data_IF_190936925449
#
_entry.id   IF_190936925449
#
_cell.length_a   1.000
_cell.length_b   1.000
_cell.length_c   1.000
_cell.angle_alpha   90.00
_cell.angle_beta   90.00
_cell.angle_gamma   90.00
#
_symmetry.space_group_name_H-M   'P 1'
#
loop_
_entity.id
_entity.type
_entity.pdbx_description
1 polymer ?
#
# COMPACT_ATOMS: atom_id res chain seq x y z
N UNK A 1 29.14 6.41 40.09
CA UNK A 1 29.08 6.94 38.20
C UNK A 1 29.27 8.89 38.46
N UNK A 2 29.89 9.04 38.13
CA UNK A 2 29.68 10.93 38.49
C UNK A 2 29.23 11.13 37.02
N UNK A 3 28.08 11.96 37.51
CA UNK A 3 26.72 12.66 37.21
C UNK A 3 27.23 12.71 35.46
N UNK A 4 28.54 13.86 35.40
CA UNK A 4 29.34 13.69 34.39
C UNK A 4 29.26 12.49 33.05
N UNK A 5 29.84 11.65 33.70
CA UNK A 5 29.97 10.13 32.74
C UNK A 5 28.87 9.90 32.24
N UNK A 6 27.52 10.40 33.39
CA UNK A 6 26.08 9.91 32.69
C UNK A 6 25.44 10.96 31.25
N UNK A 7 25.59 11.90 31.49
CA UNK A 7 25.59 13.12 30.76
C UNK A 7 26.50 12.70 29.37
N UNK A 8 27.57 12.77 29.65
CA UNK A 8 28.40 12.20 28.58
C UNK A 8 27.94 10.77 27.57
N UNK A 9 27.40 10.12 28.47
CA UNK A 9 26.91 9.07 28.05
C UNK A 9 25.42 9.05 27.14
N UNK A 10 24.91 9.89 27.76
CA UNK A 10 23.32 10.23 26.70
C UNK A 10 23.55 11.03 25.45
N UNK A 11 24.55 11.60 25.70
CA UNK A 11 25.08 12.70 24.44
C UNK A 11 25.67 11.97 23.59
N UNK A 12 26.57 10.99 23.37
CA UNK A 12 27.09 10.16 22.79
C UNK A 12 26.05 9.06 22.17
N UNK A 13 25.31 9.09 23.15
CA UNK A 13 24.22 7.77 21.97
C UNK A 13 22.94 8.77 21.23
N UNK A 14 22.37 9.80 22.37
CA UNK A 14 22.08 10.80 20.98
C UNK A 14 22.72 10.76 19.82
N UNK A 15 24.17 11.67 19.83
CA UNK A 15 24.58 11.96 18.94
C UNK A 15 24.99 10.52 17.43
N UNK A 16 25.10 9.43 18.39
CA UNK A 16 24.78 8.13 17.35
C UNK A 16 23.42 8.10 16.96
N UNK A 17 22.37 8.03 17.72
CA UNK A 17 21.12 7.94 16.77
C UNK A 17 20.84 9.41 15.87
N UNK A 18 20.86 10.21 16.18
CA UNK A 18 21.10 11.95 15.37
C UNK A 18 21.92 11.37 13.87
N UNK A 19 23.07 10.97 14.19
CA UNK A 19 23.83 10.11 12.82
C UNK A 19 23.43 9.48 11.50
N UNK A 20 22.54 7.82 12.77
CA UNK A 20 21.99 7.43 11.69
C UNK A 20 20.48 7.57 11.36
N UNK A 21 20.11 8.86 11.90
CA UNK A 21 18.66 9.24 11.39
C UNK A 21 19.08 9.86 10.30
N UNK A 22 20.07 10.51 10.12
CA UNK A 22 20.37 11.58 8.89
C UNK A 22 20.94 10.31 7.78
N UNK A 23 21.51 8.74 7.95
CA UNK A 23 21.68 8.19 7.49
C UNK A 23 20.39 7.42 6.99
N UNK A 24 19.61 7.49 7.52
CA UNK A 24 18.28 6.15 7.47
C UNK A 24 16.73 7.11 7.21
N UNK A 25 16.56 8.43 7.39
CA UNK A 25 15.68 8.54 6.59
C UNK A 25 15.72 9.87 6.04
N UNK A 26 16.42 9.85 4.90
CA UNK A 26 16.14 10.55 3.49
C UNK A 26 15.14 10.39 2.80
N UNK A 27 14.49 9.26 3.20
CA UNK A 27 13.02 8.70 2.27
C UNK A 27 12.21 9.00 2.88
N UNK A 28 11.68 9.71 4.04
CA UNK A 28 10.43 9.95 4.85
C UNK A 28 10.26 11.93 4.68
N UNK A 29 9.30 12.09 3.92
CA UNK A 29 9.19 13.31 3.61
C UNK A 29 9.12 14.07 4.61
N UNK A 30 8.58 13.62 6.09
CA UNK A 30 8.20 13.73 7.57
C UNK A 30 9.65 14.47 8.34
N UNK A 31 10.81 13.52 8.03
CA UNK A 31 11.84 13.81 8.60
C UNK A 31 12.59 15.10 8.10
N UNK A 32 13.40 15.88 9.18
CA UNK A 32 14.15 17.11 8.41
C UNK A 32 15.56 16.66 7.92
N UNK A 33 15.81 15.11 7.72
CA UNK A 33 16.97 15.04 6.74
C UNK A 33 16.24 14.27 5.32
N UNK A 34 14.58 14.62 5.18
CA UNK A 34 13.97 14.37 3.83
C UNK A 34 15.41 14.80 2.32
N UNK A 35 15.52 13.76 1.63
CA UNK A 35 16.28 14.44 0.68
C UNK A 35 15.77 13.82 -0.85
N UNK A 36 14.89 14.77 -1.27
CA UNK A 36 13.70 14.47 -2.67
C UNK A 36 14.48 14.02 -3.47
N UNK A 37 15.78 14.10 -3.97
CA UNK A 37 16.70 13.87 -4.96
C UNK A 37 16.93 11.95 -4.72
N UNK A 38 16.91 11.72 -3.79
CA UNK A 38 17.18 10.17 -2.97
C UNK A 38 16.45 9.78 -2.65
N UNK A 39 15.42 10.02 -2.42
CA UNK A 39 13.60 9.76 -1.95
C UNK A 39 12.95 8.96 -2.72
N UNK A 40 12.80 9.29 -4.09
CA UNK A 40 12.44 8.67 -4.97
C UNK A 40 13.48 8.07 -6.37
N UNK A 41 14.27 7.78 -6.05
CA UNK A 41 15.25 6.81 -6.56
C UNK A 41 14.46 5.26 -6.75
N UNK A 42 13.90 5.08 -7.77
CA UNK A 42 13.67 3.62 -8.38
C UNK A 42 14.91 2.35 -8.09
N UNK A 43 14.68 1.54 -7.13
CA UNK A 43 15.66 0.43 -6.23
C UNK A 43 14.84 -0.97 -6.70
N UNK A 44 14.41 -1.26 -6.00
CA UNK A 44 13.19 -2.04 -6.43
C UNK A 44 12.48 -2.48 -7.16
N UNK A 45 11.46 -1.46 -7.62
CA UNK A 45 10.93 -1.64 -8.54
C UNK A 45 11.74 -2.13 -10.11
N UNK A 46 12.84 -1.72 -10.23
CA UNK A 46 13.72 -1.51 -11.51
C UNK A 46 13.83 -3.16 -11.63
N UNK A 47 14.48 -3.28 -10.02
CA UNK A 47 15.04 -4.75 -10.29
C UNK A 47 13.37 -5.60 -10.44
N UNK A 48 12.64 -5.73 -9.99
CA UNK A 48 11.08 -6.17 -10.28
C UNK A 48 10.69 -5.97 -11.79
N UNK A 49 10.86 -4.96 -12.39
CA UNK A 49 10.63 -4.53 -14.08
C UNK A 49 12.05 -5.60 -14.62
N UNK A 50 12.98 -5.46 -14.97
CA UNK A 50 14.03 -6.78 -14.83
C UNK A 50 13.59 -8.14 -14.83
N UNK A 51 13.38 -8.54 -13.62
CA UNK A 51 12.62 -9.43 -13.73
C UNK A 51 11.30 -9.80 -14.23
N UNK A 52 10.40 -9.21 -14.14
CA UNK A 52 9.21 -9.35 -15.33
C UNK A 52 9.96 -9.04 -17.15
N UNK A 53 10.86 -8.47 -17.13
CA UNK A 53 11.11 -9.06 -18.63
C UNK A 53 12.14 -9.95 -18.87
N UNK A 54 12.30 -10.26 -18.04
CA UNK A 54 12.99 -12.12 -18.09
C UNK A 54 11.90 -12.90 -18.16
N UNK A 55 11.05 -13.01 -17.29
CA UNK A 55 9.59 -13.65 -16.88
C UNK A 55 8.84 -13.80 -18.63
N UNK A 56 8.82 -12.49 -18.98
CA UNK A 56 8.25 -12.07 -20.37
C UNK A 56 8.85 -12.60 -22.14
N UNK A 57 10.02 -13.42 -21.42
CA UNK A 57 10.46 -13.85 -22.82
C UNK A 57 10.49 -15.58 -22.68
N UNK A 58 9.86 -16.06 -21.57
CA UNK A 58 9.52 -17.37 -21.83
C UNK A 58 8.70 -17.73 -20.87
N UNK A 59 7.36 -17.34 -20.87
CA UNK A 59 6.15 -17.13 -19.98
C UNK A 59 5.50 -18.54 -19.12
N UNK A 60 5.93 -19.02 -18.24
CA UNK A 60 5.76 -20.70 -17.61
C UNK A 60 4.59 -20.40 -17.30
N UNK A 61 3.34 -20.53 -18.13
CA UNK A 61 2.01 -20.27 -17.63
C UNK A 61 1.47 -21.68 -17.67
N UNK A 62 1.08 -22.05 -16.18
CA UNK A 62 0.33 -23.28 -15.90
C UNK A 62 -1.36 -22.32 -16.00
N UNK A 63 -2.04 -22.13 -16.68
CA UNK A 63 -3.26 -21.79 -17.16
C UNK A 63 -4.10 -22.38 -15.75
N UNK A 64 -5.22 -21.30 -15.17
CA UNK A 64 -6.17 -21.96 -13.94
C UNK A 64 -6.78 -22.59 -14.29
N UNK A 65 -6.51 -24.21 -13.83
CA UNK A 65 -7.64 -24.99 -14.36
C UNK A 65 -8.14 -25.24 -12.77
N UNK A 66 -8.72 -24.12 -12.17
CA UNK A 66 -9.18 -24.38 -10.76
C UNK A 66 -10.89 -24.95 -10.38
N UNK A 67 -10.76 -25.49 -9.54
CA UNK A 67 -11.86 -26.43 -9.10
C UNK A 67 -12.75 -25.06 -8.12
N UNK A 68 -13.90 -24.88 -7.99
CA UNK A 68 -14.49 -24.41 -7.04
C UNK A 68 -13.99 -23.85 -6.02
N UNK A 69 -13.39 -25.24 -5.14
CA UNK A 69 -12.44 -25.29 -4.17
C UNK A 69 -11.40 -24.04 -4.00
N UNK A 70 -10.74 -24.06 -5.22
CA UNK A 70 -9.28 -23.41 -5.32
C UNK A 70 -9.56 -22.01 -5.79
N UNK A 71 -10.73 -21.47 -5.76
CA UNK A 71 -10.91 -19.97 -6.38
C UNK A 71 -10.57 -19.13 -4.90
N UNK A 72 -9.47 -18.08 -4.99
CA UNK A 72 -9.37 -17.49 -3.64
C UNK A 72 -9.56 -15.85 -4.03
N UNK A 73 -9.24 -15.41 -5.38
CA UNK A 73 -8.58 -14.17 -5.98
C UNK A 73 -9.09 -14.06 -7.56
N UNK A 74 -9.60 -12.89 -7.54
CA UNK A 74 -10.13 -12.66 -9.08
C UNK A 74 -9.84 -11.24 -9.64
N UNK A 75 -8.19 -10.89 -10.26
CA UNK A 75 -7.68 -9.47 -10.16
C UNK A 75 -8.60 -9.17 -11.67
N UNK A 76 -9.14 -8.07 -11.32
CA UNK A 76 -9.13 -7.15 -12.63
C UNK A 76 -8.22 -6.40 -12.77
N UNK A 77 -8.24 -6.13 -14.45
CA UNK A 77 -6.79 -4.71 -14.32
C UNK A 77 -7.64 -4.05 -16.29
N UNK A 78 -7.87 -2.95 -15.57
CA UNK A 78 -8.34 -2.16 -17.11
C UNK A 78 -6.66 -1.10 -17.37
N UNK A 79 -7.12 -1.38 -18.75
CA UNK A 79 -5.84 -1.26 -19.59
C UNK A 79 -5.80 -0.27 -21.01
N UNK A 80 -5.21 0.46 -21.05
CA UNK A 80 -6.01 2.20 -22.25
C UNK A 80 -4.79 2.45 -22.74
N UNK A 81 -4.35 2.06 -23.97
CA UNK A 81 -3.55 2.84 -24.49
C UNK A 81 -3.09 4.35 -24.57
N UNK A 82 -2.10 4.64 -23.45
CA UNK A 82 -2.09 6.53 -23.56
C UNK A 82 -0.62 6.29 -23.44
N UNK A 83 0.25 5.82 -23.24
CA UNK A 83 1.83 5.64 -23.05
C UNK A 83 2.32 5.15 -23.96
N UNK A 84 3.58 5.70 -24.26
CA UNK A 84 4.71 4.64 -25.28
C UNK A 84 4.88 3.65 -24.42
N UNK A 85 4.99 3.23 -23.21
CA UNK A 85 6.03 1.89 -21.92
C UNK A 85 4.65 1.31 -22.27
N UNK A 86 4.90 -0.23 -22.10
CA UNK A 86 3.92 -1.44 -21.87
C UNK A 86 3.98 -1.94 -20.47
N UNK A 87 3.19 -0.87 -19.90
CA UNK A 87 3.47 -0.89 -18.20
C UNK A 87 2.20 -2.63 -17.87
N UNK A 88 1.27 -2.71 -18.82
CA UNK A 88 1.01 -4.03 -18.62
C UNK A 88 1.34 -5.36 -18.70
N UNK A 89 2.42 -5.18 -19.28
CA UNK A 89 2.86 -6.02 -19.32
C UNK A 89 3.76 -6.35 -17.70
N UNK A 90 4.81 -5.75 -17.75
CA UNK A 90 5.22 -5.54 -16.34
C UNK A 90 4.56 -6.20 -15.14
N UNK A 91 3.29 -5.36 -15.04
CA UNK A 91 1.76 -5.80 -14.06
C UNK A 91 1.50 -6.96 -14.07
N UNK A 92 1.17 -7.86 -15.23
CA UNK A 92 0.52 -8.86 -15.38
C UNK A 92 1.48 -10.27 -14.98
N UNK A 93 3.07 -9.85 -15.51
CA UNK A 93 4.07 -10.92 -15.25
C UNK A 93 4.51 -10.50 -13.41
N UNK A 94 5.03 -9.49 -13.22
CA UNK A 94 5.14 -10.04 -11.36
C UNK A 94 3.87 -10.29 -10.80
N UNK A 95 2.77 -10.09 -11.08
CA UNK A 95 1.98 -10.79 -10.08
C UNK A 95 2.10 -11.94 -10.25
N UNK A 96 2.40 -12.97 -11.30
CA UNK A 96 2.62 -14.02 -11.60
C UNK A 96 3.81 -14.72 -11.50
N UNK A 97 4.88 -14.56 -11.67
CA UNK A 97 5.86 -14.56 -12.12
C UNK A 97 6.56 -15.18 -10.64
N UNK A 98 6.21 -14.93 -9.40
CA UNK A 98 6.78 -15.70 -8.30
C UNK A 98 5.76 -16.80 -7.58
N UNK A 99 4.48 -16.61 -8.58
CA UNK A 99 3.64 -17.52 -7.81
C UNK A 99 4.10 -19.64 -8.01
N UNK A 100 3.52 -20.01 -6.74
CA UNK A 100 3.44 -21.33 -6.85
C UNK A 100 2.71 -21.57 -8.15
N UNK A 101 2.41 -22.87 -8.35
CA UNK A 101 1.70 -23.94 -9.48
C UNK A 101 -0.02 -23.59 -8.93
N UNK A 102 0.00 -24.17 -7.55
CA UNK A 102 -0.84 -24.08 -6.89
C UNK A 102 -1.74 -22.87 -6.22
N UNK A 103 -0.54 -22.05 -6.00
CA UNK A 103 -1.16 -20.19 -5.94
C UNK A 103 -1.74 -19.57 -7.08
N UNK A 104 -0.96 -20.23 -8.16
CA UNK A 104 -1.35 -19.61 -9.96
C UNK A 104 -2.78 -19.77 -10.16
N UNK A 105 -3.21 -21.40 -9.54
CA UNK A 105 -4.70 -21.95 -9.62
C UNK A 105 -5.66 -20.70 -8.92
N UNK A 106 -5.28 -20.69 -7.90
CA UNK A 106 -6.13 -20.08 -6.70
C UNK A 106 -6.63 -18.30 -7.34
N UNK A 107 -5.96 -17.74 -8.18
CA UNK A 107 -5.64 -16.37 -8.71
C UNK A 107 -6.39 -16.60 -9.81
N UNK A 108 -7.14 -15.60 -10.62
CA UNK A 108 -7.75 -15.47 -11.67
C UNK A 108 -7.61 -14.53 -11.93
N UNK A 109 -6.94 -13.93 -13.48
CA UNK A 109 -6.97 -12.57 -13.99
C UNK A 109 -7.38 -12.53 -14.82
N UNK A 110 -8.18 -11.37 -14.95
CA UNK A 110 -8.91 -10.79 -16.11
C UNK A 110 -8.69 -9.07 -16.62
N UNK A 111 -7.93 -8.88 -17.86
CA UNK A 111 -7.83 -8.02 -18.25
C UNK A 111 -8.79 -7.73 -19.46
N UNK A 112 -9.14 -6.15 -18.62
CA UNK A 112 -10.31 -5.19 -19.83
C UNK A 112 -9.11 -4.57 -20.89
N UNK A 113 -9.17 -4.88 -22.23
CA UNK A 113 -8.39 -3.53 -23.12
C UNK A 113 -9.67 -2.42 -23.13
N UNK A 114 -9.70 -1.56 -22.59
CA UNK A 114 -10.82 -0.71 -22.57
C UNK A 114 -10.83 0.63 -23.76
N UNK A 115 -9.48 0.48 -24.85
CA UNK A 115 -9.73 0.82 -25.87
C UNK A 115 -11.16 0.22 -26.79
N UNK A 116 -11.49 2.13 -27.13
CA UNK A 116 -12.95 1.89 -28.08
C UNK A 116 -12.72 1.13 -29.02
N UNK A 117 -11.35 0.99 -29.75
CA UNK A 117 -10.77 -0.02 -30.53
C UNK A 117 -9.58 -1.11 -30.47
N UNK A 118 -10.29 -2.06 -29.76
CA UNK A 118 -9.26 -2.87 -29.14
C UNK A 118 -7.98 -3.30 -29.67
N UNK A 119 -7.91 -2.85 -31.09
CA UNK A 119 -6.73 -3.68 -32.17
C UNK A 119 -5.79 -2.35 -31.72
N UNK A 120 -6.45 -0.84 -31.86
CA UNK A 120 -5.36 -0.06 -31.39
C UNK A 120 -4.70 -0.24 -30.05
N UNK A 121 -5.24 -0.99 -28.63
CA UNK A 121 -4.06 -1.17 -27.64
C UNK A 121 -2.64 -2.40 -28.09
N UNK A 122 -1.87 -1.94 -27.78
CA UNK A 122 -0.76 -2.61 -27.53
C UNK A 122 -0.59 -3.92 -27.62
N UNK A 123 -1.20 -4.13 -26.09
CA UNK A 123 -1.24 -5.49 -25.82
C UNK A 123 -2.24 -6.49 -26.90
N UNK A 124 -3.04 -6.50 -27.66
CA UNK A 124 -4.16 -6.98 -28.28
C UNK A 124 -3.76 -7.67 -29.14
N UNK A 125 -3.66 -9.40 -28.86
CA UNK A 125 -3.05 -9.88 -29.87
C UNK A 125 -1.52 -10.53 -29.55
N UNK A 126 -1.62 -9.83 -28.07
CA UNK A 126 0.01 -10.27 -27.90
C UNK A 126 0.07 -11.83 -27.11
N UNK A 127 1.19 -12.48 -27.50
CA UNK A 127 1.30 -14.07 -27.55
C UNK A 127 1.74 -13.81 -25.67
N UNK A 128 2.38 -13.26 -25.26
CA UNK A 128 2.45 -13.07 -23.48
C UNK A 128 1.15 -12.86 -22.60
N UNK A 129 0.27 -12.07 -23.11
CA UNK A 129 -1.08 -11.39 -22.41
C UNK A 129 -1.81 -12.95 -22.56
N UNK A 130 -2.13 -13.67 -23.73
CA UNK A 130 -2.50 -15.09 -23.77
C UNK A 130 -2.42 -16.68 -22.60
N UNK A 131 -0.88 -16.23 -22.80
CA UNK A 131 0.02 -17.16 -21.65
C UNK A 131 -0.13 -16.74 -20.16
N UNK A 132 -0.49 -15.84 -20.00
CA UNK A 132 -0.08 -15.25 -18.85
C UNK A 132 -1.71 -15.21 -18.03
N UNK A 133 -2.47 -14.81 -18.66
CA UNK A 133 -3.90 -14.39 -17.92
C UNK A 133 -5.05 -15.27 -18.27
N UNK A 134 -6.38 -15.28 -17.85
CA UNK A 134 -7.16 -16.59 -17.86
C UNK A 134 -8.23 -16.03 -18.68
N UNK A 135 -8.39 -14.75 -18.69
CA UNK A 135 -9.18 -13.54 -19.40
C UNK A 135 -9.29 -12.70 -20.10
N UNK A 136 -9.62 -12.09 -21.19
CA UNK A 136 -9.26 -10.77 -21.63
C UNK A 136 -10.80 -10.18 -22.86
N UNK A 137 -11.12 -9.18 -22.10
CA UNK A 137 -11.87 -8.62 -22.19
C UNK A 137 -11.79 -7.34 -23.07
N UNK A 138 -12.72 -7.21 -24.12
CA UNK A 138 -12.84 -6.31 -25.31
C UNK A 138 -13.71 -5.61 -25.55
N UNK A 139 -14.39 -4.46 -26.20
CA UNK A 139 -15.67 -4.10 -26.04
C UNK A 139 -15.89 -4.61 -27.72
N UNK A 140 -17.21 -4.71 -27.49
CA UNK A 140 -17.79 -4.78 -28.98
C UNK A 140 -17.79 -3.63 -30.27
N UNK A 141 -17.34 -3.87 -31.12
CA UNK A 141 -16.95 -3.39 -32.45
C UNK A 141 -17.30 -3.85 -33.81
N UNK A 142 -17.89 -3.17 -34.79
CA UNK A 142 -18.32 -3.83 -35.97
C UNK A 142 -17.11 -4.09 -36.34
N UNK A 143 -15.92 -3.88 -36.44
CA UNK A 143 -14.34 -4.29 -36.62
C UNK A 143 -13.65 -5.38 -35.87
N UNK A 144 -14.45 -5.91 -34.66
CA UNK A 144 -13.72 -6.60 -33.76
C UNK A 144 -13.77 -8.42 -34.26
N UNK A 145 -12.53 -8.81 -35.06
CA UNK A 145 -12.32 -10.06 -35.42
C UNK A 145 -13.02 -11.26 -34.57
N UNK A 146 -13.73 -12.09 -35.04
CA UNK A 146 -14.81 -13.02 -34.32
C UNK A 146 -14.06 -14.09 -33.37
N UNK A 147 -12.89 -13.92 -33.95
CA UNK A 147 -12.03 -15.38 -32.95
C UNK A 147 -10.28 -14.76 -32.99
N UNK A 148 -9.71 -14.36 -31.82
CA UNK A 148 -8.12 -14.13 -31.46
C UNK A 148 -7.46 -15.45 -31.37
N UNK A 149 -7.98 -15.69 -30.07
CA UNK A 149 -7.87 -16.52 -28.94
C UNK A 149 -8.52 -17.08 -28.34
N UNK A 150 -9.07 -17.88 -27.48
CA UNK A 150 -10.03 -18.51 -26.60
C UNK A 150 -9.96 -17.76 -25.48
N UNK A 151 -8.66 -17.28 -25.00
CA UNK A 151 -9.10 -15.94 -23.69
C UNK A 151 -9.92 -14.71 -24.21
N UNK A 152 -10.28 -14.16 -25.36
CA UNK A 152 -10.75 -12.99 -25.68
C UNK A 152 -12.25 -13.45 -25.83
N UNK A 153 -12.84 -12.45 -24.70
CA UNK A 153 -14.29 -12.04 -24.68
C UNK A 153 -14.88 -10.41 -25.29
N UNK A 154 -15.57 -10.92 -26.23
CA UNK A 154 -16.13 -9.64 -26.60
C UNK A 154 -17.06 -8.68 -25.54
N UNK A 155 -17.89 -7.84 -25.07
CA UNK A 155 -18.91 -7.53 -24.39
C UNK A 155 -19.48 -5.93 -24.85
N UNK A 156 -20.66 -5.67 -24.18
CA UNK A 156 -20.98 -4.88 -25.17
C UNK A 156 -20.94 -3.20 -24.36
N UNK A 157 -20.45 -2.22 -25.34
CA UNK A 157 -19.67 -0.97 -24.75
C UNK A 157 -20.24 -0.26 -23.93
N UNK A 158 -21.56 -0.19 -24.23
CA UNK A 158 -22.75 0.57 -23.62
C UNK A 158 -23.33 -0.40 -22.29
N UNK A 159 -22.47 -0.55 -21.21
CA UNK A 159 -22.74 -1.15 -20.30
C UNK A 159 -23.67 -1.25 -18.80
N UNK A 160 -24.61 0.52 -19.09
CA UNK A 160 -25.15 0.77 -18.53
C UNK A 160 -26.05 1.92 -18.99
N UNK A 161 -25.95 2.89 -19.53
CA UNK A 161 -26.52 4.22 -19.97
C UNK A 161 -26.21 3.97 -21.67
N UNK A 162 -26.99 4.01 -22.26
CA UNK A 162 -27.10 4.06 -23.76
C UNK A 162 -27.51 5.32 -24.53
N UNK A 163 -26.59 6.24 -25.48
CA UNK A 163 -25.33 5.87 -25.44
C UNK A 163 -23.91 6.19 -23.72
N UNK A 164 -23.55 5.65 -23.86
CA UNK A 164 -22.61 5.43 -22.75
C UNK A 164 -21.42 7.28 -23.31
N UNK A 165 -21.16 8.11 -21.98
CA UNK A 165 -20.79 9.25 -22.63
C UNK A 165 -19.01 9.18 -22.71
N UNK A 166 -18.71 10.54 -23.04
CA UNK A 166 -17.06 10.68 -23.63
C UNK A 166 -16.18 11.00 -22.66
N UNK A 167 -16.94 10.89 -21.05
CA UNK A 167 -15.96 11.42 -20.14
C UNK A 167 -15.16 10.76 -19.47
N UNK A 168 -14.01 10.98 -19.34
CA UNK A 168 -12.73 9.84 -18.88
C UNK A 168 -13.35 9.52 -17.56
N UNK A 169 -13.77 10.40 -16.58
CA UNK A 169 -14.25 9.59 -15.18
C UNK A 169 -14.90 8.53 -15.42
N UNK A 170 -16.28 8.88 -15.99
CA UNK A 170 -16.93 8.62 -16.13
C UNK A 170 -16.65 6.78 -17.35
N UNK A 171 -16.24 6.80 -18.06
CA UNK A 171 -15.76 5.83 -18.74
C UNK A 171 -14.62 4.59 -17.94
N UNK A 172 -13.89 5.26 -17.01
CA UNK A 172 -12.66 4.40 -16.00
C UNK A 172 -13.85 3.52 -14.91
N UNK A 173 -14.95 4.11 -14.58
CA UNK A 173 -15.49 3.78 -13.65
C UNK A 173 -16.16 2.49 -14.11
N UNK A 174 -16.72 2.88 -15.61
CA UNK A 174 -17.81 1.50 -16.42
C UNK A 174 -16.74 0.66 -16.47
N UNK A 175 -15.61 0.67 -16.86
CA UNK A 175 -14.85 -0.05 -17.27
C UNK A 175 -14.42 -1.15 -15.74
N UNK A 176 -14.07 -0.14 -14.58
CA UNK A 176 -13.98 -1.01 -13.62
C UNK A 176 -15.26 -1.94 -12.78
N UNK A 177 -16.26 -1.00 -13.29
CA UNK A 177 -18.00 -2.32 -13.37
C UNK A 177 -17.92 -3.23 -13.79
N UNK A 178 -17.21 -3.58 -15.26
CA UNK A 178 -17.62 -4.90 -16.21
C UNK A 178 -16.21 -5.73 -15.77
N UNK A 179 -15.00 -4.95 -15.01
CA UNK A 179 -14.32 -6.21 -14.20
C UNK A 179 -15.11 -6.63 -12.66
N UNK A 180 -15.18 -6.02 -11.66
CA UNK A 180 -16.53 -6.27 -10.74
C UNK A 180 -17.12 -7.52 -11.37
N UNK A 181 -18.45 -6.81 -12.68
CA UNK A 181 -19.12 -7.99 -12.69
C UNK A 181 -18.32 -9.49 -13.16
N UNK A 182 -17.41 -9.21 -14.40
CA UNK A 182 -17.03 -10.73 -14.48
C UNK A 182 -16.14 -11.21 -13.59
N UNK A 183 -15.59 -10.66 -12.54
CA UNK A 183 -15.12 -11.25 -11.61
C UNK A 183 -16.33 -12.13 -10.33
N UNK A 184 -17.30 -10.97 -10.11
CA UNK A 184 -18.84 -11.43 -9.47
C UNK A 184 -19.08 -12.59 -10.01
N UNK A 185 -19.43 -12.78 -11.45
CA UNK A 185 -20.18 -14.36 -12.46
C UNK A 185 -19.18 -15.04 -11.85
N UNK A 186 -17.89 -15.11 -11.79
CA UNK A 186 -16.78 -16.15 -11.62
C UNK A 186 -17.12 -16.60 -10.24
N UNK A 187 -17.21 -16.06 -9.13
CA UNK A 187 -17.41 -16.47 -8.25
C UNK A 187 -16.44 -16.20 -7.13
N UNK A 188 -15.56 -15.60 -7.35
CA UNK A 188 -14.46 -15.58 -6.20
C UNK A 188 -14.68 -14.93 -4.88
N UNK A 189 -14.34 -15.39 -3.91
CA UNK A 189 -14.19 -15.27 -2.86
C UNK A 189 -14.22 -13.47 -2.41
N UNK A 190 -13.12 -12.76 -3.38
CA UNK A 190 -12.38 -11.67 -2.86
C UNK A 190 -12.34 -11.08 -4.54
N UNK A 191 -12.41 -10.04 -5.09
CA UNK A 191 -12.34 -8.89 -6.36
C UNK A 191 -10.65 -8.26 -5.70
N UNK A 192 -9.72 -8.30 -6.93
CA UNK A 192 -9.04 -7.37 -6.50
C UNK A 192 -8.97 -6.40 -8.04
N UNK A 193 -9.00 -5.31 -7.66
CA UNK A 193 -9.17 -3.96 -8.76
C UNK A 193 -7.97 -3.52 -8.72
N UNK A 194 -6.82 -4.09 -9.69
CA UNK A 194 -5.53 -3.83 -9.88
C UNK A 194 -5.18 -2.84 -10.98
N UNK A 195 -4.49 -1.42 -10.68
CA UNK A 195 -3.93 -0.74 -12.09
C UNK A 195 -2.79 -1.06 -12.87
N UNK A 196 -2.94 -0.99 -14.73
CA UNK A 196 -1.87 -1.95 -15.50
C UNK A 196 -0.35 -1.14 -15.40
N UNK A 197 -0.64 0.06 -14.22
CA UNK A 197 1.44 0.53 -13.97
C UNK A 197 2.11 0.47 -12.59
N UNK A 198 1.57 -1.03 -12.07
CA UNK A 198 2.26 -1.42 -11.04
C UNK A 198 3.29 -2.52 -10.69
N UNK A 199 4.18 -2.83 -10.01
CA UNK A 199 5.50 -3.89 -9.71
C UNK A 199 4.70 -4.16 -8.76
N UNK A 200 4.79 -6.18 -8.44
CA UNK A 200 4.33 -6.71 -6.89
C UNK A 200 5.91 -7.14 -6.48
N UNK A 201 5.59 -7.19 -5.33
CA UNK A 201 6.95 -7.80 -4.54
C UNK A 201 6.99 -9.24 -5.12
N UNK A 202 8.26 -9.90 -4.32
CA UNK A 202 7.88 -11.62 -5.04
C UNK A 202 7.52 -12.20 -3.94
N UNK A 203 6.72 -11.71 -2.87
CA UNK A 203 6.18 -12.61 -1.82
C UNK A 203 5.14 -11.42 -1.74
N UNK A 204 4.21 -11.18 -2.44
CA UNK A 204 3.15 -10.49 -2.34
C UNK A 204 2.10 -11.16 -2.07
N UNK A 205 1.59 -12.44 -2.81
CA UNK A 205 0.69 -13.21 -2.40
C UNK A 205 0.73 -13.99 -1.05
N UNK A 206 1.55 -14.60 -0.71
CA UNK A 206 1.81 -15.04 1.00
C UNK A 206 1.66 -14.01 2.19
N UNK A 207 1.88 -12.78 1.57
CA UNK A 207 1.66 -11.37 2.37
C UNK A 207 0.22 -11.22 2.45
N UNK A 208 -0.21 -11.13 0.99
CA UNK A 208 -1.53 -10.76 0.84
C UNK A 208 -2.57 -12.05 1.46
N UNK A 209 -1.87 -13.16 1.44
CA UNK A 209 -2.98 -14.02 2.56
C UNK A 209 -3.03 -13.91 3.78
N UNK A 210 -2.09 -13.68 4.42
CA UNK A 210 -1.60 -13.43 5.69
C UNK A 210 -2.14 -11.53 6.20
N UNK A 211 -2.45 -10.79 5.31
CA UNK A 211 -3.02 -10.10 5.84
C UNK A 211 -4.50 -9.75 5.63
N UNK A 212 -4.79 -10.31 4.82
CA UNK A 212 -6.61 -11.05 4.65
C UNK A 212 -7.00 -11.44 5.69
N UNK A 213 -6.29 -12.91 6.12
CA UNK A 213 -6.61 -13.61 7.22
C UNK A 213 -6.76 -12.86 8.83
N UNK A 214 -5.85 -11.81 9.00
CA UNK A 214 -5.83 -11.01 10.00
C UNK A 214 -6.80 -10.04 9.78
N UNK A 215 -7.13 -9.57 8.60
CA UNK A 215 -8.39 -8.69 8.88
C UNK A 215 -9.31 -9.36 8.89
N UNK A 216 -9.74 -10.35 8.42
CA UNK A 216 -11.21 -11.46 8.58
C UNK A 216 -11.58 -11.70 10.46
N UNK A 217 -10.16 -12.04 10.67
CA UNK A 217 -9.83 -12.38 12.07
C UNK A 217 -9.96 -10.83 12.72
N UNK A 218 -9.91 -9.39 12.93
CA UNK A 218 -10.17 -8.63 13.05
C UNK A 218 -11.51 -8.23 13.11
N UNK A 219 -12.63 -8.83 11.58
CA UNK A 219 -13.40 -8.24 11.48
C UNK A 219 -14.76 -9.33 12.20
N UNK A 220 -14.46 -10.21 12.60
CA UNK A 220 -14.77 -10.99 13.62
C UNK A 220 -14.64 -10.67 14.65
N UNK A 221 -14.07 -10.81 15.32
CA UNK A 221 -13.35 -9.77 16.54
C UNK A 221 -13.95 -9.09 17.22
N UNK A 222 -13.83 -7.66 16.33
CA UNK A 222 -14.71 -6.16 16.73
C UNK A 222 -16.36 -6.43 16.14
N UNK A 223 -17.01 -7.52 15.49
CA UNK A 223 -18.27 -7.53 14.73
C UNK A 223 -18.30 -6.30 13.93
N UNK A 224 -17.01 -5.89 13.09
CA UNK A 224 -17.00 -4.93 12.13
C UNK A 224 -16.69 -5.58 10.85
N UNK A 225 -17.47 -5.00 9.77
CA UNK A 225 -17.12 -5.49 8.15
C UNK A 225 -16.63 -4.41 7.97
N UNK A 226 -15.88 -4.92 6.53
CA UNK A 226 -14.89 -4.01 5.68
C UNK A 226 -15.14 -3.82 4.32
N UNK A 227 -14.40 -2.65 3.86
CA UNK A 227 -14.99 -2.45 3.11
C UNK A 227 -13.66 -2.92 1.84
N UNK A 228 -12.70 -2.69 2.00
CA UNK A 228 -11.94 -3.09 1.60
C UNK A 228 -10.40 -3.31 1.87
N UNK A 229 -8.78 -4.03 1.38
CA UNK A 229 -7.54 -4.42 2.30
C UNK A 229 -6.88 -4.15 0.65
N UNK A 230 -5.90 -2.73 1.36
CA UNK A 230 -5.02 -2.06 0.27
C UNK A 230 -3.78 -2.68 0.27
N UNK A 231 -3.51 -2.82 -1.52
CA UNK A 231 -2.29 -3.33 -1.56
C UNK A 231 -1.15 -2.49 -1.95
N UNK A 232 -1.66 -1.55 -2.07
CA UNK A 232 -0.61 -0.29 -2.23
C UNK A 232 -1.41 1.01 -1.10
N UNK A 233 -0.71 1.75 -0.75
CA UNK A 233 -0.67 3.00 -0.49
C UNK A 233 0.57 3.90 -0.50
N UNK A 234 0.34 5.54 -0.46
CA UNK A 234 1.81 5.81 -0.46
C UNK A 234 1.63 6.43 0.82
N UNK A 235 3.19 6.38 1.16
CA UNK A 235 3.70 6.79 2.19
C UNK A 235 3.95 8.12 2.47
N UNK A 236 3.69 9.25 1.33
CA UNK A 236 3.80 10.61 1.26
C UNK A 236 2.65 11.08 2.02
N UNK A 237 1.28 10.49 2.57
CA UNK A 237 0.10 10.55 3.46
C UNK A 237 0.23 10.20 5.08
N UNK A 238 1.19 9.52 5.15
CA UNK A 238 2.14 8.54 6.65
C UNK A 238 3.05 9.40 7.52
N UNK A 239 3.05 10.86 6.92
CA UNK A 239 3.69 11.49 8.15
C UNK A 239 3.40 12.17 9.18
N UNK A 240 3.85 12.90 9.79
CA UNK A 240 3.51 13.78 11.02
C UNK A 240 2.21 14.43 11.07
N UNK A 241 1.25 14.18 10.82
CA UNK A 241 -0.06 15.01 10.76
C UNK A 241 -0.41 16.02 11.85
N UNK A 242 -0.68 16.86 11.30
CA UNK A 242 -1.42 18.11 12.48
C UNK A 242 -2.64 17.69 13.25
N UNK A 243 -3.32 17.31 12.80
CA UNK A 243 -4.95 16.76 12.90
C UNK A 243 -4.55 15.78 13.79
N UNK A 244 -3.57 14.77 14.08
CA UNK A 244 -3.19 14.12 15.41
C UNK A 244 -2.41 14.37 16.31
N UNK A 245 -2.71 15.99 16.60
CA UNK A 245 -1.62 16.73 17.58
C UNK A 245 -1.95 16.29 18.95
N UNK A 246 -3.26 15.49 19.00
CA UNK A 246 -4.18 15.44 20.40
C UNK A 246 -3.24 14.04 20.89
N UNK A 247 -3.18 12.60 19.70
CA UNK A 247 -2.75 11.62 19.66
C UNK A 247 -0.62 11.99 20.19
N UNK A 248 -0.30 12.71 19.28
CA UNK A 248 0.84 12.96 20.07
C UNK A 248 1.42 12.82 21.10
N UNK A 249 0.55 14.29 21.63
CA UNK A 249 0.54 15.50 23.05
C UNK A 249 0.11 13.79 23.93
N UNK A 250 -0.85 13.00 24.16
CA UNK A 250 -0.98 12.03 24.90
C UNK A 250 -0.21 11.58 25.12
N UNK A 251 0.88 10.55 24.08
CA UNK A 251 1.88 9.33 24.16
C UNK A 251 2.72 10.15 24.72
N UNK A 252 3.21 11.53 24.54
CA UNK A 252 4.46 12.13 25.13
C UNK A 252 4.27 12.77 26.61
N UNK A 253 2.62 12.88 26.80
CA UNK A 253 2.43 12.68 28.44
C UNK A 253 2.68 11.03 29.29
N UNK A 254 2.13 10.21 28.43
CA UNK A 254 2.38 8.87 29.08
C UNK A 254 4.17 8.73 29.20
N UNK A 255 4.48 8.79 27.90
CA UNK A 255 6.37 8.69 28.40
C UNK A 255 6.71 9.53 29.31
N UNK A 256 6.41 10.75 29.36
CA UNK A 256 6.63 11.54 30.66
C UNK A 256 6.44 11.10 32.18
N UNK A 257 5.67 10.67 32.40
CA UNK A 257 4.39 10.31 33.25
C UNK A 257 5.37 8.66 34.10
N UNK A 258 5.33 8.12 32.84
CA UNK A 258 6.02 6.26 32.91
C UNK A 258 7.51 7.02 33.18
N UNK A 259 8.60 7.63 32.64
CA UNK A 259 9.52 7.66 32.91
C UNK A 259 10.15 8.67 34.61
N UNK A 260 8.89 8.86 34.67
CA UNK A 260 8.55 9.82 36.53
C UNK A 260 8.32 8.46 37.66
N UNK A 261 7.05 7.63 36.84
CA UNK A 261 7.44 6.54 37.80
C UNK A 261 8.35 5.40 37.87
N UNK A 262 9.05 5.12 36.87
CA UNK A 262 10.25 4.68 36.95
C UNK A 262 11.52 5.32 37.99
N UNK A 263 11.64 6.60 37.82
CA UNK A 263 12.46 7.63 38.63
C UNK A 263 11.99 7.15 40.33
N UNK A 264 11.02 7.38 40.59
CA UNK A 264 10.51 7.81 41.88
C UNK A 264 10.80 6.39 42.43
N UNK A 265 10.19 5.05 41.61
CA UNK A 265 10.43 3.59 41.87
C UNK A 265 11.77 3.23 42.34
N UNK A 266 12.97 4.04 41.34
CA UNK A 266 14.77 3.99 41.60
C UNK A 266 14.71 4.64 42.86
N UNK A 267 14.60 5.82 43.21
CA UNK A 267 14.67 6.27 44.33
C UNK A 267 13.88 5.74 45.53
N UNK A 268 12.89 5.10 45.60
CA UNK A 268 12.70 4.13 46.60
C UNK A 268 13.39 2.84 46.91
N UNK A 269 13.23 1.93 45.73
CA UNK A 269 14.33 1.16 45.81
C UNK A 269 15.56 0.88 45.85
N UNK A 270 16.70 2.30 45.58
CA UNK A 270 17.74 2.60 45.76
C UNK A 270 18.08 3.24 47.36
N UNK A 271 17.12 3.90 48.21
CA UNK A 271 17.18 4.53 48.81
C UNK A 271 18.53 5.40 48.66
N UNK A 272 18.42 6.47 47.67
CA UNK A 272 19.13 7.45 47.04
C UNK A 272 19.51 8.30 48.30
N UNK A 273 20.12 8.32 48.94
CA UNK A 273 20.82 9.02 50.13
C UNK A 273 21.51 7.92 51.67
N UNK A 274 20.88 6.61 52.01
CA UNK A 274 21.80 6.08 52.83
C UNK A 274 22.71 4.89 52.57
N UNK A 275 23.06 4.32 50.89
CA UNK A 275 23.96 3.69 50.34
C UNK A 275 25.30 4.21 49.77
N UNK A 276 24.66 4.92 48.85
CA UNK A 276 25.49 5.89 47.74
C UNK A 276 26.00 6.88 47.62
N UNK A 277 25.76 7.56 48.81
CA UNK A 277 27.05 9.04 49.22
C UNK A 277 26.17 10.09 47.79
N UNK A 278 25.55 9.87 47.50
CA UNK A 278 24.74 10.70 46.25
C UNK A 278 24.13 11.66 47.19
N UNK A 279 24.39 13.00 46.94
CA UNK A 279 23.61 14.27 47.62
C UNK A 279 22.49 14.54 47.14
N UNK A 280 21.33 15.39 47.67
CA UNK A 280 20.06 15.49 47.45
C UNK A 280 20.09 16.17 46.06
N UNK A 281 21.13 17.22 46.34
CA UNK A 281 21.48 18.19 44.84
C UNK A 281 21.74 17.58 43.73
N UNK A 282 22.87 16.53 43.69
CA UNK A 282 22.97 15.41 42.93
C UNK A 282 21.79 14.63 41.98
N UNK A 283 20.82 14.23 42.76
CA UNK A 283 19.78 13.54 42.69
C UNK A 283 18.92 14.12 41.72
N UNK A 284 18.41 15.87 42.61
CA UNK A 284 17.80 16.94 41.60
C UNK A 284 18.20 17.36 40.50
N UNK A 285 19.44 17.65 40.36
CA UNK A 285 20.37 17.64 39.07
C UNK A 285 20.48 16.79 38.45
N UNK A 286 20.09 16.12 38.32
CA UNK A 286 20.07 14.59 37.44
C UNK A 286 18.60 14.53 37.18
N UNK A 287 17.31 14.49 38.28
CA UNK A 287 15.88 14.97 37.83
C UNK A 287 16.21 15.82 36.73
N UNK A 288 16.64 17.28 37.01
CA UNK A 288 16.14 18.65 36.17
C UNK A 288 16.78 17.64 34.85
N UNK A 289 17.54 17.34 34.29
CA UNK A 289 18.73 16.69 32.99
C UNK A 289 17.36 15.82 32.44
N UNK A 290 16.71 15.32 33.27
CA UNK A 290 16.13 14.13 32.32
C UNK A 290 15.07 14.45 31.82
N UNK A 291 13.95 14.74 33.10
CA UNK A 291 13.06 15.58 32.57
C UNK A 291 12.86 16.90 31.78
N UNK A 292 13.97 17.71 31.59
CA UNK A 292 14.22 19.04 31.53
C UNK A 292 15.04 19.17 30.01
N UNK A 293 16.12 18.58 29.39
CA UNK A 293 16.88 17.87 28.86
C UNK A 293 16.41 16.99 27.91
N UNK A 294 16.78 15.52 28.44
CA UNK A 294 17.06 14.12 27.84
C UNK A 294 15.61 14.24 27.42
N UNK A 295 14.87 14.30 27.92
CA UNK A 295 13.55 13.69 27.04
C UNK A 295 13.03 14.26 26.17
N UNK A 296 13.14 15.91 26.46
CA UNK A 296 13.13 16.46 24.93
C UNK A 296 13.80 16.51 23.92
N UNK A 297 14.97 15.96 24.13
CA UNK A 297 16.21 15.87 22.99
C UNK A 297 15.74 14.84 22.25
N UNK A 298 15.52 13.78 23.07
CA UNK A 298 15.03 12.23 22.47
C UNK A 298 13.41 12.54 21.96
N UNK A 299 12.70 13.09 22.21
CA UNK A 299 11.47 13.48 21.82
C UNK A 299 12.03 14.26 20.61
N UNK A 300 12.31 15.46 20.50
CA UNK A 300 12.49 16.09 18.96
C UNK A 300 13.60 15.36 18.23
N UNK A 301 14.19 14.46 18.55
CA UNK A 301 14.63 13.52 17.54
C UNK A 301 14.43 12.53 16.93
N UNK A 302 12.77 12.25 17.37
CA UNK A 302 12.00 11.33 17.41
C UNK A 302 11.25 11.46 16.03
N UNK A 303 10.68 12.97 16.21
CA UNK A 303 10.17 13.65 15.43
C UNK A 303 10.71 14.38 14.16
N UNK A 304 12.01 14.53 14.50
CA UNK A 304 12.99 14.74 13.40
C UNK A 304 13.43 13.64 12.42
N UNK A 305 13.61 12.78 12.64
CA UNK A 305 13.55 11.20 12.28
C UNK A 305 12.46 10.99 11.29
N UNK A 306 11.12 11.48 11.34
CA UNK A 306 10.31 11.15 10.24
C UNK A 306 9.65 10.16 11.45
N UNK A 307 8.11 10.00 10.63
CA UNK A 307 7.13 9.17 11.21
C UNK A 307 7.41 8.02 10.36
N UNK A 308 7.17 7.75 9.07
CA UNK A 308 7.75 6.29 8.25
C UNK A 308 9.22 5.60 8.57
N UNK A 309 10.09 6.69 8.52
CA UNK A 309 11.21 6.12 9.18
C UNK A 309 11.43 5.51 10.41
N UNK A 310 11.02 6.16 11.78
CA UNK A 310 10.64 5.81 12.94
C UNK A 310 9.88 4.67 13.21
N UNK A 311 8.66 4.48 11.99
CA UNK A 311 7.95 3.21 12.19
C UNK A 311 8.59 1.65 11.75
N UNK A 312 9.79 1.81 10.56
CA UNK A 312 10.11 0.99 10.17
C UNK A 312 11.47 0.31 11.22
N UNK A 313 11.76 0.78 12.18
CA UNK A 313 12.76 0.81 13.38
C UNK A 313 12.25 0.07 14.30
N UNK A 314 10.79 -0.09 14.29
CA UNK A 314 9.84 -0.30 15.53
C UNK A 314 9.67 -2.14 15.53
N UNK A 315 10.48 -2.69 15.96
CA UNK A 315 10.30 -4.62 15.99
C UNK A 315 8.81 -4.83 16.60
N UNK A 316 7.45 -3.96 16.49
CA UNK A 316 6.50 -5.15 16.72
C UNK A 316 6.19 -5.65 15.62
N UNK A 317 5.65 -7.19 16.01
CA UNK A 317 5.11 -7.80 15.10
C UNK A 317 3.94 -7.31 14.31
N UNK A 318 4.51 -7.39 12.69
CA UNK A 318 3.61 -7.03 12.19
C UNK A 318 2.75 -8.13 11.48
N UNK A 319 0.94 -7.82 11.91
CA UNK A 319 0.15 -8.56 11.80
C UNK A 319 0.26 -8.73 10.23
N UNK A 320 0.49 -7.88 9.35
CA UNK A 320 0.40 -8.12 8.02
C UNK A 320 -0.43 -6.88 7.37
N UNK A 321 -1.35 -6.67 8.07
CA UNK A 321 -2.44 -5.64 7.52
C UNK A 321 -2.31 -4.65 9.22
N UNK A 322 -2.65 -3.35 8.30
CA UNK A 322 -3.02 -2.21 9.54
C UNK A 322 -4.79 -1.50 9.40
N UNK A 323 -5.14 -1.06 10.23
CA UNK A 323 -6.31 -0.10 9.64
C UNK A 323 -5.68 1.40 9.23
N UNK A 324 -6.60 1.68 7.93
CA UNK A 324 -6.28 2.86 7.75
C UNK A 324 -7.37 3.95 7.27
N UNK A 325 -8.19 4.05 8.35
CA UNK A 325 -9.29 5.06 8.21
C UNK A 325 -9.30 6.13 7.62
N UNK A 326 -7.71 6.80 7.76
CA UNK A 326 -7.39 7.92 7.15
C UNK A 326 -6.31 7.69 6.55
N UNK A 327 -5.77 8.88 5.57
CA UNK A 327 -5.04 9.13 4.90
C UNK A 327 -4.51 8.09 3.92
N UNK A 328 -5.56 7.21 3.38
CA UNK A 328 -5.51 6.20 2.30
C UNK A 328 -6.08 7.06 0.88
N UNK A 329 -4.62 6.60 0.13
CA UNK A 329 -4.71 7.42 -1.10
C UNK A 329 -4.33 6.56 -2.56
N UNK A 330 -5.10 6.35 -3.66
CA UNK A 330 -4.61 6.11 -4.19
C UNK A 330 -5.20 4.75 -4.78
N UNK A 331 -6.16 3.98 -6.26
CA UNK A 331 -6.62 2.55 -6.15
C UNK A 331 -5.74 2.00 -6.87
N UNK A 332 -4.55 1.59 -6.81
CA UNK A 332 -3.09 0.98 -7.33
C UNK A 332 -4.06 -0.85 -7.49
N UNK A 333 -4.29 -0.97 -6.15
CA UNK A 333 -4.45 -2.33 -5.50
C UNK A 333 -5.54 -2.42 -4.41
N UNK A 334 -6.84 -2.48 -4.76
CA UNK A 334 -7.99 -2.62 -3.53
C UNK A 334 -8.70 -4.44 -4.22
N UNK A 335 -8.66 -4.90 -2.48
CA UNK A 335 -8.93 -6.03 -2.80
C UNK A 335 -10.29 -6.12 -2.15
N UNK A 336 -11.67 -6.18 -2.94
CA UNK A 336 -12.97 -6.28 -2.15
C UNK A 336 -13.51 -7.42 -1.88
N UNK A 337 -14.28 -7.41 -0.25
CA UNK A 337 -15.16 -9.18 -0.44
C UNK A 337 -16.26 -8.94 -1.34
N UNK A 338 -16.41 -10.54 -1.96
CA UNK A 338 -17.73 -10.68 -2.49
C UNK A 338 -18.97 -9.73 -1.89
N UNK A 339 -19.15 -9.92 -0.77
CA UNK A 339 -20.62 -9.82 -0.10
C UNK A 339 -20.30 -7.96 -0.33
N UNK A 340 -19.43 -7.14 -1.05
CA UNK A 340 -19.70 -6.23 -1.18
C UNK A 340 -19.73 -5.52 -2.57
N UNK A 341 -19.15 -6.43 -3.59
CA UNK A 341 -19.28 -6.36 -5.48
C UNK A 341 -20.49 -5.72 -5.89
N UNK A 342 -21.75 -5.88 -5.66
CA UNK A 342 -22.89 -5.52 -5.71
C UNK A 342 -23.30 -4.21 -5.94
N UNK A 343 -22.62 -3.87 -4.24
CA UNK A 343 -22.71 -2.38 -3.80
C UNK A 343 -21.97 -1.21 -4.40
N UNK A 344 -20.77 -1.54 -4.28
CA UNK A 344 -18.94 -1.20 -5.23
C UNK A 344 -19.63 -1.00 -6.53
N UNK A 345 -20.37 -2.79 -7.49
CA UNK A 345 -20.75 -1.97 -9.16
C UNK A 345 -21.51 -0.73 -9.13
N UNK A 346 -22.88 -1.29 -8.37
CA UNK A 346 -23.69 0.07 -8.29
C UNK A 346 -23.28 1.78 -8.30
N UNK A 347 -22.40 1.73 -7.34
CA UNK A 347 -21.52 2.56 -7.12
C UNK A 347 -20.56 3.16 -8.14
N UNK A 348 -20.11 2.04 -9.17
CA UNK A 348 -19.26 2.53 -10.25
C UNK A 348 -20.56 2.60 -11.45
N UNK A 349 -21.49 2.24 -11.29
CA UNK A 349 -22.18 2.44 -12.37
C UNK A 349 -23.39 3.92 -12.48
N UNK A 350 -24.09 4.22 -11.20
CA UNK A 350 -24.72 5.15 -10.80
C UNK A 350 -24.17 5.85 -9.55
N UNK A 351 -23.29 6.51 -9.36
CA UNK A 351 -22.82 7.08 -8.07
C UNK A 351 -23.50 8.09 -7.58
N UNK A 352 -24.36 8.87 -6.32
CA UNK A 352 -24.91 9.46 -6.29
C UNK A 352 -24.34 11.12 -6.19
N UNK A 353 -22.64 11.20 -6.59
CA UNK A 353 -22.45 12.44 -6.09
C UNK A 353 -21.19 12.41 -7.25
N UNK A 354 -20.76 13.53 -7.96
CA UNK A 354 -20.05 13.79 -8.65
C UNK A 354 -18.02 13.58 -8.11
N UNK A 355 -17.72 13.32 -7.39
CA UNK A 355 -16.63 12.46 -6.38
C UNK A 355 -15.88 12.01 -7.59
N UNK A 356 -14.06 12.45 -7.02
CA UNK A 356 -13.29 11.83 -7.94
C UNK A 356 -13.47 10.42 -7.34
N UNK A 357 -13.09 9.41 -8.25
CA UNK A 357 -13.32 8.22 -8.10
C UNK A 357 -13.33 7.34 -7.10
N UNK A 358 -11.61 7.56 -5.93
CA UNK A 358 -11.62 7.40 -4.77
C UNK A 358 -12.18 7.12 -3.62
N UNK A 359 -12.51 8.60 -3.51
CA UNK A 359 -13.47 9.55 -2.93
C UNK A 359 -14.57 9.21 -2.89
N UNK A 360 -15.37 8.49 -3.42
CA UNK A 360 -16.60 7.66 -3.58
C UNK A 360 -16.41 6.61 -2.72
N UNK A 361 -15.39 5.74 -3.01
CA UNK A 361 -15.66 4.21 -2.09
C UNK A 361 -15.44 4.41 -0.50
N UNK A 362 -14.90 5.74 -0.34
CA UNK A 362 -14.21 6.18 1.09
C UNK A 362 -15.54 6.52 1.70
N UNK A 363 -16.22 7.19 1.02
CA UNK A 363 -17.47 7.76 1.65
C UNK A 363 -18.54 6.52 1.28
N UNK A 364 -18.59 5.58 0.40
CA UNK A 364 -19.58 4.60 0.66
C UNK A 364 -19.09 3.87 2.02
N UNK A 365 -18.01 3.54 2.03
CA UNK A 365 -17.16 2.88 3.19
C UNK A 365 -17.61 3.44 4.83
N UNK A 366 -17.60 4.97 4.58
CA UNK A 366 -17.85 5.91 5.92
C UNK A 366 -18.97 5.82 6.22
N UNK A 367 -20.32 5.51 5.09
CA UNK A 367 -21.49 6.06 5.10
C UNK A 367 -22.19 4.64 5.88
N UNK A 368 -21.19 3.45 5.98
CA UNK A 368 -21.75 2.58 6.03
C UNK A 368 -21.14 1.61 7.62
N UNK A 369 -20.65 2.42 8.03
CA UNK A 369 -19.41 1.68 8.89
C UNK A 369 -18.01 0.85 8.68
N UNK A 370 -18.05 0.85 7.65
CA UNK A 370 -16.89 -0.22 7.10
C UNK A 370 -15.30 0.19 7.35
N UNK A 371 -14.82 -0.82 8.07
CA UNK A 371 -13.28 -0.60 8.27
C UNK A 371 -12.77 -0.39 6.62
N UNK A 372 -11.46 -0.47 6.67
CA UNK A 372 -10.60 0.09 6.08
C UNK A 372 -9.21 -0.37 5.75
N UNK A 373 -8.61 -1.37 5.53
CA UNK A 373 -7.41 -1.77 5.92
C UNK A 373 -6.48 -1.47 4.70
N UNK A 374 -5.11 -1.41 4.84
CA UNK A 374 -3.62 -1.85 3.85
C UNK A 374 -3.08 -2.71 4.40
N UNK A 375 -2.22 -3.72 3.21
CA UNK A 375 -0.79 -4.61 3.70
C UNK A 375 -0.21 -3.77 4.15
N UNK A 376 0.47 -4.25 5.10
CA UNK A 376 1.93 -3.08 5.81
C UNK A 376 3.07 -4.61 5.86
N UNK A 377 4.23 -4.26 5.06
CA UNK A 377 4.41 -3.67 4.34
C UNK A 377 3.38 -3.47 3.22
N UNK A 378 3.69 -1.99 2.28
CA UNK A 378 2.95 -2.40 0.92
C UNK A 378 3.23 -3.47 0.11
N UNK A 379 2.94 -4.36 -0.35
CA UNK A 379 3.35 -5.37 -1.88
C UNK A 379 3.63 -5.01 -3.24
N UNK A 380 3.22 -4.00 -3.19
CA UNK A 380 2.66 -3.05 -4.92
C UNK A 380 3.92 -1.92 -4.81
N UNK A 381 4.02 -1.55 -5.87
CA UNK A 381 4.98 -0.41 -6.10
C UNK A 381 4.22 0.66 -7.67
N UNK A 382 3.74 1.77 -7.49
CA UNK A 382 3.82 2.39 -8.81
C UNK A 382 4.58 2.42 -9.71
N UNK A 383 4.57 2.36 -11.27
CA UNK A 383 5.50 2.70 -11.48
C UNK A 383 5.25 3.63 -12.75
N UNK A 384 4.79 4.21 -12.92
CA UNK A 384 3.84 5.31 -14.05
C UNK A 384 4.55 6.56 -13.31
N UNK A 385 5.59 7.10 -13.27
CA UNK A 385 6.54 8.10 -13.00
C UNK A 385 7.06 9.13 -14.20
N UNK A 386 6.79 7.76 -15.41
CA UNK A 386 7.40 8.74 -16.52
C UNK A 386 6.67 9.17 -17.32
N UNK A 387 5.45 10.05 -17.27
CA UNK A 387 4.71 10.54 -17.90
C UNK A 387 3.32 10.90 -17.28
N UNK A 388 3.00 11.56 -16.48
CA UNK A 388 1.82 11.99 -16.27
C UNK A 388 1.64 13.05 -17.12
N UNK A 389 0.21 13.40 -17.89
CA UNK A 389 -0.10 14.35 -18.67
C UNK A 389 -0.21 15.43 -18.36
N UNK A 390 0.20 16.02 -17.09
CA UNK A 390 0.41 17.08 -16.07
C UNK A 390 2.00 17.81 -16.09
N UNK A 391 3.39 17.06 -16.84
CA UNK A 391 4.58 17.64 -16.36
C UNK A 391 5.31 17.06 -15.48
N UNK A 392 6.42 17.41 -15.03
CA UNK A 392 7.25 17.08 -14.33
C UNK A 392 7.20 16.65 -12.88
N UNK A 393 5.71 16.70 -12.51
CA UNK A 393 4.68 16.89 -11.40
C UNK A 393 5.32 14.85 -10.41
N UNK A 394 6.59 14.81 -10.12
CA UNK A 394 7.07 13.31 -9.88
C UNK A 394 6.40 12.67 -8.44
N UNK A 395 5.92 11.85 -8.82
CA UNK A 395 5.34 11.45 -7.48
C UNK A 395 4.16 11.58 -6.69
N UNK A 396 2.76 11.57 -6.53
CA UNK A 396 1.55 11.86 -5.92
C UNK A 396 1.80 10.35 -5.17
N UNK A 397 2.21 9.34 -5.93
CA UNK A 397 2.12 7.98 -5.57
C UNK A 397 3.01 7.18 -5.49
N UNK A 398 3.75 7.08 -4.10
CA UNK A 398 4.71 6.16 -3.80
C UNK A 398 4.89 5.79 -2.80
N UNK A 399 5.67 4.78 -2.75
CA UNK A 399 6.35 3.58 -1.39
C UNK A 399 7.17 3.41 -1.42
N UNK A 400 7.74 4.17 -0.12
CA UNK A 400 9.19 4.48 -0.07
C UNK A 400 9.45 2.94 0.80
N UNK A 401 8.76 2.62 1.42
CA UNK A 401 9.25 1.19 2.28
C UNK A 401 9.33 0.19 1.23
N UNK A 402 8.75 0.05 -0.39
CA UNK A 402 8.71 -0.84 -1.14
C UNK A 402 10.19 -0.75 -1.28
N UNK A 403 10.48 0.15 -1.96
CA UNK A 403 11.83 0.48 -2.66
C UNK A 403 12.80 0.03 -1.59
N UNK A 404 13.04 0.45 -0.40
CA UNK A 404 13.65 -0.27 0.46
C UNK A 404 14.30 -1.79 0.35
N UNK A 405 13.21 -2.61 0.04
CA UNK A 405 13.00 -3.80 0.00
C UNK A 405 14.56 -4.38 -0.56
N UNK A 406 15.25 -3.93 -1.43
CA UNK A 406 16.29 -4.11 -2.35
C UNK A 406 17.14 -3.16 -2.23
N UNK A 407 18.41 -3.49 -1.36
CA UNK A 407 19.38 -2.74 -1.19
C UNK A 407 20.68 -2.43 -2.03
N UNK A 408 21.10 -1.34 -2.25
CA UNK A 408 22.00 -1.53 -3.59
C UNK A 408 23.16 -1.90 -3.07
#
# INVERSE_FOLDING_TARGET
MRISYVHALFWIVWLFLLIFSYFNSYDDPSSIFYDTRRAYEQRFSLVRSAEADQFLKQPSGVKSSASQKDKLLCIGIPSVNRTSESFLSHTVATLTDTLTPDERKSVHIVVLLADKSPQAHFAYGQKWLDQIVDEVLVYDTESTPSNISDVYRTIPFNVYKDPRGDGRVENMRLDHSVLVETCRNYGSPYFALVEDDIVASRDWFRRFKKGLAYTESQSEKTQTDWMYLRLFYSEIFMGWNSEEWLTYSETIFLVYVVILALFLEARRRWKFGARSGASAAESNILAAAVFGLWIPAMIVLYFMAGRVSVNRLIPWPNPGAREMERYGCCAQGLVIPERHLEGFQNLLRNPPYDFAGDQKLEGYAESRGLRKWALEPSVFQHVGLKQSSAGDVRAEVWNFSFERQHKR
#
